data_IF_682185509767
#
_entry.id   IF_682185509767
#
_cell.length_a   1.000
_cell.length_b   1.000
_cell.length_c   1.000
_cell.angle_alpha   90.00
_cell.angle_beta   90.00
_cell.angle_gamma   90.00
#
_symmetry.space_group_name_H-M   'P 1'
#
loop_
_entity.id
_entity.type
_entity.pdbx_description
1 polymer ?
#
# COMPACT_ATOMS: atom_id res chain seq x y z
N UNK A 1 -17.23 1.30 -14.98
CA UNK A 1 -17.05 0.11 -13.81
C UNK A 1 -16.82 -1.23 -14.65
N UNK A 2 -15.54 -1.63 -14.42
CA UNK A 2 -14.81 -3.00 -15.10
C UNK A 2 -14.58 -3.54 -14.08
N UNK A 3 -14.39 -5.36 -13.83
CA UNK A 3 -14.00 -5.93 -13.00
C UNK A 3 -12.60 -5.94 -13.80
N UNK A 4 -11.49 -5.75 -12.83
CA UNK A 4 -10.37 -6.42 -13.40
C UNK A 4 -9.19 -7.30 -12.24
N UNK A 5 -8.53 -7.89 -12.45
CA UNK A 5 -7.32 -8.21 -11.35
C UNK A 5 -6.35 -7.50 -12.10
N UNK A 6 -5.56 -7.14 -10.52
CA UNK A 6 -4.71 -6.30 -10.71
C UNK A 6 -3.57 -7.05 -9.94
N UNK A 7 -1.70 -6.45 -10.25
CA UNK A 7 -1.19 -6.73 -8.80
C UNK A 7 0.11 -5.51 -9.22
N UNK A 8 -0.34 -5.27 -7.44
CA UNK A 8 0.53 -4.42 -6.75
C UNK A 8 1.59 -4.78 -5.76
N UNK A 9 2.80 -3.81 -6.28
CA UNK A 9 4.02 -4.31 -5.56
C UNK A 9 3.90 -3.10 -4.10
N UNK A 10 2.88 -2.43 -4.31
CA UNK A 10 2.80 -1.40 -3.17
C UNK A 10 1.87 -0.87 -2.75
N UNK A 11 0.88 -1.18 -1.64
CA UNK A 11 -0.31 -0.40 -1.60
C UNK A 11 -0.25 0.80 -0.38
N UNK A 12 -0.32 1.78 -0.51
CA UNK A 12 -0.03 3.03 0.47
C UNK A 12 -1.52 3.37 0.77
N UNK A 13 -0.99 3.69 2.31
CA UNK A 13 -2.07 3.58 2.51
C UNK A 13 -2.21 5.07 3.50
N UNK A 14 -0.93 5.67 3.48
CA UNK A 14 -0.67 7.08 4.06
C UNK A 14 0.55 7.72 3.23
N UNK A 15 0.36 8.47 2.56
CA UNK A 15 1.39 9.34 1.86
C UNK A 15 1.48 11.21 2.75
N UNK A 16 2.46 11.34 3.22
CA UNK A 16 2.59 12.74 3.53
C UNK A 16 3.77 13.05 2.87
N UNK A 17 3.97 13.78 2.07
CA UNK A 17 4.82 14.07 0.84
C UNK A 17 6.64 14.74 1.61
N UNK A 18 7.24 14.15 1.70
CA UNK A 18 9.23 14.18 2.27
C UNK A 18 9.08 13.88 3.55
N UNK A 19 7.69 13.28 4.09
CA UNK A 19 8.15 13.10 5.83
C UNK A 19 7.39 11.68 5.97
N UNK A 20 6.38 10.97 5.59
CA UNK A 20 5.89 9.70 6.50
C UNK A 20 5.19 9.15 4.99
N UNK A 21 5.90 7.99 4.90
CA UNK A 21 4.85 6.76 3.83
C UNK A 21 4.18 5.69 4.41
N UNK A 22 3.16 5.41 4.53
CA UNK A 22 3.02 4.15 5.08
C UNK A 22 2.02 3.61 3.96
N UNK A 23 2.54 2.11 4.31
CA UNK A 23 2.25 1.26 2.57
C UNK A 23 2.46 -0.33 3.36
N UNK A 24 1.61 -1.09 2.11
CA UNK A 24 1.82 -2.96 2.36
C UNK A 24 2.36 -2.89 0.77
N UNK A 25 3.75 -3.28 1.22
CA UNK A 25 5.16 -4.08 -0.03
C UNK A 25 4.79 -5.42 0.21
N UNK A 26 5.23 -6.05 -0.88
CA UNK A 26 4.89 -7.50 -1.51
C UNK A 26 4.28 -7.64 -2.84
N UNK A 27 3.75 -8.52 -3.31
CA UNK A 27 3.28 -8.91 -4.59
C UNK A 27 1.57 -9.10 -3.91
N UNK A 28 0.51 -7.92 -4.30
CA UNK A 28 -0.64 -8.19 -3.91
C UNK A 28 -1.76 -8.32 -5.02
N UNK A 29 -2.03 -9.29 -5.24
CA UNK A 29 -2.92 -9.18 -6.37
C UNK A 29 -4.46 -9.09 -5.81
N UNK A 30 -4.99 -8.29 -6.54
CA UNK A 30 -6.15 -8.09 -5.98
C UNK A 30 -7.04 -7.85 -6.91
N UNK A 31 -8.80 -7.98 -6.85
CA UNK A 31 -9.62 -7.34 -7.88
C UNK A 31 -10.34 -6.43 -7.55
N UNK A 32 -10.35 -5.45 -8.64
CA UNK A 32 -10.53 -3.66 -8.71
C UNK A 32 -12.05 -3.77 -9.66
N UNK A 33 -13.14 -2.88 -8.75
CA UNK A 33 -13.99 -2.72 -9.52
C UNK A 33 -13.17 -1.00 -10.05
N UNK A 34 -12.67 -1.23 -11.27
CA UNK A 34 -12.53 0.51 -11.87
C UNK A 34 -13.55 1.12 -12.66
N UNK A 35 -13.09 2.16 -12.14
CA UNK A 35 -13.91 3.52 -12.75
C UNK A 35 -13.69 4.57 -13.62
N UNK A 36 -12.28 4.87 -13.29
CA UNK A 36 -11.60 5.36 -14.55
C UNK A 36 -10.31 4.90 -14.92
N UNK A 37 -9.99 4.45 -16.02
CA UNK A 37 -8.36 3.59 -16.62
C UNK A 37 -8.06 4.32 -17.54
N UNK A 38 -6.62 4.97 -17.50
CA UNK A 38 -5.85 5.87 -18.70
C UNK A 38 -4.98 4.93 -19.25
N UNK A 39 -4.72 3.80 -18.92
CA UNK A 39 -3.83 2.61 -19.10
C UNK A 39 -2.80 2.15 -18.54
N UNK A 40 -2.25 3.42 -17.88
CA UNK A 40 -1.11 3.51 -17.07
C UNK A 40 -1.37 3.78 -15.53
N UNK A 41 -2.51 3.92 -15.17
CA UNK A 41 -3.26 4.91 -14.33
C UNK A 41 -4.41 4.89 -14.31
N UNK A 42 -4.75 4.94 -13.32
CA UNK A 42 -6.72 4.65 -13.08
C UNK A 42 -7.14 4.58 -11.27
N UNK A 43 -8.79 4.44 -11.37
CA UNK A 43 -9.08 4.52 -10.30
C UNK A 43 -9.52 3.51 -10.13
N UNK A 44 -9.94 3.36 -9.02
CA UNK A 44 -10.60 1.99 -8.76
C UNK A 44 -11.10 1.42 -7.15
N UNK A 45 -11.85 0.55 -7.01
CA UNK A 45 -12.47 -0.07 -5.52
C UNK A 45 -11.88 -1.65 -5.65
N UNK A 46 -10.91 -1.51 -4.13
CA UNK A 46 -10.74 -2.97 -3.78
C UNK A 46 -12.18 -4.01 -3.54
N UNK A 47 -12.02 -5.11 -4.74
CA UNK A 47 -13.37 -5.73 -3.35
C UNK A 47 -12.85 -6.92 -3.37
N UNK A 48 -11.62 -7.61 -3.79
CA UNK A 48 -11.35 -8.48 -2.40
C UNK A 48 -9.41 -8.57 -2.83
N UNK A 49 -8.73 -8.96 -1.64
CA UNK A 49 -7.07 -9.58 -2.34
C UNK A 49 -7.36 -10.59 -2.27
N UNK A 50 -6.95 -11.07 -3.47
CA UNK A 50 -6.73 -12.58 -4.30
C UNK A 50 -5.73 -13.53 -3.45
N UNK A 51 -4.15 -13.01 -3.27
CA UNK A 51 -3.22 -13.68 -2.58
C UNK A 51 -2.33 -12.21 -2.56
N UNK A 52 -1.38 -12.46 -1.38
CA UNK A 52 -0.25 -12.08 -1.39
C UNK A 52 1.02 -12.63 -1.05
N UNK A 53 2.10 -12.26 -1.49
CA UNK A 53 3.50 -12.86 -1.45
C UNK A 53 4.34 -12.07 -0.68
N UNK A 54 5.03 -12.47 0.31
CA UNK A 54 5.82 -11.97 1.16
C UNK A 54 5.22 -10.56 1.56
N UNK A 55 3.97 -10.39 2.10
CA UNK A 55 3.68 -9.31 2.49
C UNK A 55 4.18 -8.55 3.65
N UNK A 56 4.57 -7.34 3.74
CA UNK A 56 5.02 -6.25 4.91
C UNK A 56 3.97 -5.16 4.90
N UNK A 57 3.89 -4.62 6.06
CA UNK A 57 3.51 -3.44 6.48
C UNK A 57 4.83 -2.67 6.75
N UNK A 58 4.89 -1.47 6.01
CA UNK A 58 5.73 -0.67 6.09
C UNK A 58 5.59 0.94 6.36
N UNK A 59 6.03 1.79 7.68
CA UNK A 59 6.22 2.68 8.03
C UNK A 59 7.23 3.42 8.12
N UNK A 60 7.28 4.17 6.93
CA UNK A 60 8.55 4.96 6.77
C UNK A 60 8.37 6.76 7.45
N UNK A 61 9.44 6.92 7.73
CA UNK A 61 9.50 8.47 8.52
C UNK A 61 10.95 9.10 7.84
N UNK A 62 10.74 10.29 7.48
CA UNK A 62 11.76 10.86 7.22
C UNK A 62 12.44 11.79 8.53
N UNK A 63 13.64 11.96 8.72
CA UNK A 63 14.38 12.90 9.77
C UNK A 63 14.19 14.17 9.62
N UNK A 64 14.64 15.11 10.36
CA UNK A 64 15.10 16.63 9.56
C UNK A 64 16.48 16.45 9.18
N UNK A 65 16.69 15.46 9.10
CA UNK A 65 18.55 15.55 8.18
C UNK A 65 18.29 14.51 7.19
N UNK A 66 17.37 14.26 6.44
CA UNK A 66 16.71 13.83 5.46
C UNK A 66 17.19 12.12 5.49
N UNK A 67 17.56 11.41 6.58
CA UNK A 67 17.56 10.24 6.69
C UNK A 67 15.85 9.59 6.92
N UNK A 68 16.21 8.44 6.43
CA UNK A 68 14.80 7.44 6.66
C UNK A 68 14.80 6.65 7.84
N UNK A 69 13.66 6.17 8.54
CA UNK A 69 14.03 5.50 9.08
C UNK A 69 12.78 4.22 9.20
N UNK A 70 12.70 3.52 8.85
CA UNK A 70 11.76 2.71 8.23
C UNK A 70 11.40 1.39 9.41
N UNK A 71 10.06 1.58 9.92
CA UNK A 71 9.06 0.33 11.26
C UNK A 71 9.02 -0.79 9.79
N UNK A 72 9.29 -2.10 10.02
CA UNK A 72 8.39 -3.09 9.44
C UNK A 72 7.73 -3.88 10.44
N UNK A 73 6.27 -4.27 9.92
CA UNK A 73 6.08 -5.45 10.15
C UNK A 73 5.30 -6.64 9.31
N UNK A 74 6.06 -7.76 9.27
CA UNK A 74 5.56 -9.00 8.94
C UNK A 74 4.24 -9.10 8.78
N UNK A 75 3.10 -9.33 7.79
CA UNK A 75 1.65 -9.64 7.93
C UNK A 75 1.20 -10.18 7.00
N UNK A 76 0.03 -10.97 7.61
CA UNK A 76 -1.20 -12.25 6.46
C UNK A 76 -1.95 -11.80 5.61
N UNK A 77 -2.77 -12.63 4.58
CA UNK A 77 -3.48 -12.50 4.05
C UNK A 77 -4.85 -11.52 4.17
N UNK A 78 -4.93 -12.13 5.67
CA UNK A 78 -6.01 -12.04 6.50
C UNK A 78 -6.00 -10.73 7.00
N UNK A 79 -4.74 -10.56 7.32
CA UNK A 79 -4.92 -9.00 7.86
C UNK A 79 -5.07 -7.73 6.61
N UNK A 80 -4.82 -8.01 5.86
CA UNK A 80 -4.65 -7.19 4.78
C UNK A 80 -5.90 -7.12 4.04
N UNK A 81 -6.65 -7.85 4.00
CA UNK A 81 -7.82 -8.24 3.46
C UNK A 81 -8.78 -7.07 4.28
N UNK A 82 -8.83 -7.16 6.03
CA UNK A 82 -9.41 -6.47 6.51
C UNK A 82 -9.04 -5.04 6.54
N UNK A 83 -7.94 -4.47 6.04
CA UNK A 83 -7.47 -3.05 5.82
C UNK A 83 -8.15 -2.30 4.47
N UNK A 84 -8.33 -3.81 3.55
CA UNK A 84 -7.97 -2.87 1.90
C UNK A 84 -9.44 -3.48 1.37
N UNK A 85 -10.17 -4.37 2.09
CA UNK A 85 -11.38 -4.20 1.19
C UNK A 85 -12.28 -3.43 1.49
N UNK A 86 -12.85 -2.80 -0.02
CA UNK A 86 -13.82 -2.04 0.26
C UNK A 86 -13.40 -0.48 0.09
N UNK A 87 -11.91 -0.09 0.06
CA UNK A 87 -11.51 0.71 0.04
C UNK A 87 -10.89 1.18 -1.38
N UNK A 88 -11.69 2.89 -1.43
CA UNK A 88 -11.15 3.33 -3.09
C UNK A 88 -10.14 4.06 -3.14
N UNK A 89 -8.98 4.38 -4.23
CA UNK A 89 -8.06 4.63 -4.65
C UNK A 89 -7.68 4.91 -6.40
N UNK A 90 -6.72 5.58 -6.22
CA UNK A 90 -5.88 5.29 -7.67
C UNK A 90 -4.75 4.23 -7.71
N UNK A 91 -4.37 3.86 -9.18
CA UNK A 91 -3.72 3.23 -9.47
C UNK A 91 -2.67 3.82 -10.14
N UNK A 92 -1.47 3.34 -10.00
CA UNK A 92 -0.06 3.92 -11.09
C UNK A 92 0.77 2.63 -11.38
N UNK A 93 0.96 2.46 -12.45
CA UNK A 93 1.93 1.09 -13.34
C UNK A 93 3.50 2.17 -13.72
N UNK A 94 4.29 1.91 -12.93
CA UNK A 94 5.58 2.73 -13.52
C UNK A 94 6.70 1.30 -13.66
N UNK A 95 6.90 1.18 -14.81
CA UNK A 95 7.63 0.28 -15.61
C UNK A 95 8.99 0.72 -16.41
N UNK A 96 9.45 2.38 -15.71
CA UNK A 96 10.86 2.89 -15.95
C UNK A 96 11.63 2.57 -14.31
N UNK A 97 10.88 2.16 -13.39
CA UNK A 97 11.93 1.75 -12.24
C UNK A 97 12.42 0.52 -12.18
N UNK A 98 13.58 0.33 -11.89
CA UNK A 98 14.28 -1.02 -11.35
C UNK A 98 14.20 -1.25 -9.74
N UNK A 99 13.24 -2.15 -9.47
CA UNK A 99 12.16 -3.35 -10.12
C UNK A 99 11.04 -2.07 -10.60
N UNK A 100 10.38 -2.69 -11.28
CA UNK A 100 8.78 -1.63 -12.01
C UNK A 100 8.31 -1.71 -10.51
N UNK A 101 7.62 -0.55 -10.14
CA UNK A 101 6.50 -0.36 -9.33
C UNK A 101 4.97 -0.24 -9.91
N UNK A 102 4.41 -0.87 -9.04
CA UNK A 102 2.82 -1.12 -9.40
C UNK A 102 2.17 -1.08 -7.63
N UNK A 103 1.96 0.61 -8.22
CA UNK A 103 1.44 1.17 -6.87
C UNK A 103 -0.17 1.29 -6.55
N UNK A 104 -0.94 0.67 -5.89
CA UNK A 104 -2.54 1.63 -5.13
C UNK A 104 -2.28 2.46 -4.01
N UNK A 105 -2.61 3.95 -4.46
CA UNK A 105 -2.57 5.17 -3.25
C UNK A 105 -4.56 4.87 -2.47
N UNK A 106 -4.45 5.11 -1.15
CA UNK A 106 -5.97 5.25 -1.11
C UNK A 106 -6.31 6.08 -0.68
N UNK A 107 -7.30 6.55 -1.71
CA UNK A 107 -8.28 7.87 -1.13
C UNK A 107 -8.56 8.41 -0.30
N UNK A 108 -8.89 7.51 1.05
CA UNK A 108 -9.52 7.25 2.68
C UNK A 108 -7.85 7.21 3.10
N UNK A 109 -7.16 8.18 3.43
CA UNK A 109 -5.47 7.61 4.12
C UNK A 109 -5.48 7.85 5.36
N UNK A 110 -4.96 6.41 5.80
CA UNK A 110 -4.76 6.06 7.06
C UNK A 110 -3.55 5.35 7.39
N UNK A 111 -2.77 6.36 8.52
CA UNK A 111 -1.38 5.86 8.98
C UNK A 111 -1.13 4.48 9.80
N UNK A 112 -0.21 3.67 9.17
CA UNK A 112 0.07 2.15 9.58
C UNK A 112 0.73 2.52 11.01
N UNK A 113 0.35 2.42 12.25
CA UNK A 113 0.82 2.47 13.58
C UNK A 113 1.46 0.78 13.86
N UNK A 114 2.62 1.43 13.35
CA UNK A 114 3.95 0.36 13.72
C UNK A 114 4.61 0.69 14.69
N UNK A 115 4.41 0.26 16.22
CA UNK A 115 5.51 0.47 17.25
C UNK A 115 6.78 -0.62 17.18
N UNK A 116 7.53 0.02 17.60
CA UNK A 116 9.01 -0.70 17.27
C UNK A 116 8.89 -2.26 18.46
N UNK A 117 9.63 -3.07 18.19
CA UNK A 117 9.47 -4.09 20.11
C UNK A 117 10.11 -3.32 20.98
N UNK A 118 9.35 -3.33 21.88
CA UNK A 118 9.96 -2.62 23.11
C UNK A 118 9.63 -1.03 23.91
N UNK A 119 8.83 -0.60 23.07
CA UNK A 119 8.57 1.15 23.18
C UNK A 119 7.57 0.99 24.79
N UNK A 120 8.01 1.96 25.58
CA UNK A 120 6.92 2.06 26.28
C UNK A 120 5.85 2.16 25.97
N UNK A 121 5.57 3.09 25.21
CA UNK A 121 4.28 3.53 24.36
C UNK A 121 3.31 2.19 23.86
N UNK A 122 3.88 0.90 23.65
CA UNK A 122 3.37 -0.76 23.50
C UNK A 122 3.95 -1.19 22.13
N UNK A 123 3.45 -2.08 22.12
CA UNK A 123 2.76 -2.74 22.32
C UNK A 123 2.10 -3.33 23.54
#
# INVERSE_FOLDING_TARGET
MVLKEDTFTEIVTFEYIMWRKSYIGGEIRVLLDVTEDMGRTGKGKILDILSAQRPYLYDDYTDLHGGIDSFCKRTTLEEIKSMLVGREGTFEHDEKTVPPTHCFKLKEQFPLDIKPKGSPFGP
#
